data_IF_416264704392
#
_entry.id   IF_416264704392
#
_cell.length_a   1.000
_cell.length_b   1.000
_cell.length_c   1.000
_cell.angle_alpha   90.00
_cell.angle_beta   90.00
_cell.angle_gamma   90.00
#
_symmetry.space_group_name_H-M   'P 1'
#
loop_
_entity.id
_entity.type
_entity.pdbx_description
1 polymer ?
#
# COMPACT_ATOMS: atom_id res chain seq x y z
N UNK A 1 -11.11 11.28 -12.88
CA UNK A 1 -10.90 10.75 -11.47
C UNK A 1 -9.59 11.72 -10.61
N UNK A 2 -9.94 11.72 -9.17
CA UNK A 2 -9.24 12.48 -8.64
C UNK A 2 -7.91 11.85 -8.27
N UNK A 3 -6.42 12.46 -7.90
CA UNK A 3 -5.68 11.00 -7.64
C UNK A 3 -4.72 12.00 -6.15
N UNK A 4 -5.08 11.62 -4.92
CA UNK A 4 -4.83 11.61 -4.18
C UNK A 4 -3.49 10.86 -3.84
N UNK A 5 -2.36 11.95 -3.09
CA UNK A 5 -0.62 11.33 -2.85
C UNK A 5 -1.07 11.99 -1.29
N UNK A 6 -0.16 11.22 -0.46
CA UNK A 6 0.01 11.06 0.67
C UNK A 6 1.39 10.08 1.73
N UNK A 7 2.00 10.68 2.33
CA UNK A 7 3.09 10.02 2.34
C UNK A 7 2.64 9.45 4.06
N UNK A 8 3.56 8.38 4.29
CA UNK A 8 3.00 7.36 5.41
C UNK A 8 3.98 7.38 6.22
N UNK A 9 4.28 7.88 7.32
CA UNK A 9 5.26 7.13 8.78
C UNK A 9 5.06 6.09 9.38
N UNK A 10 5.81 5.31 9.16
CA UNK A 10 5.98 3.70 9.69
C UNK A 10 6.75 4.15 11.37
N UNK A 11 5.51 4.66 12.40
CA UNK A 11 5.71 4.89 13.53
C UNK A 11 6.42 3.28 14.49
N UNK A 12 6.07 2.38 13.85
CA UNK A 12 7.05 1.26 14.52
C UNK A 12 7.17 0.16 13.32
N UNK A 13 7.87 -1.17 13.32
CA UNK A 13 8.12 -1.54 12.06
C UNK A 13 6.61 -2.40 11.66
N UNK A 14 6.20 -2.49 10.44
CA UNK A 14 5.20 -2.90 9.90
C UNK A 14 5.16 -4.03 9.71
N UNK A 15 4.23 -4.96 9.45
CA UNK A 15 3.81 -6.37 8.98
C UNK A 15 3.08 -7.38 8.45
N UNK A 16 3.15 -7.46 7.56
CA UNK A 16 2.33 -7.77 6.18
C UNK A 16 2.59 -9.10 5.61
N UNK A 17 2.45 -10.07 6.37
CA UNK A 17 3.16 -11.58 6.06
C UNK A 17 2.07 -12.31 4.88
N UNK A 18 2.05 -12.98 4.17
CA UNK A 18 1.56 -13.66 3.18
C UNK A 18 1.09 -14.79 4.10
N UNK A 19 -0.22 -15.40 4.21
CA UNK A 19 -0.38 -16.50 5.32
C UNK A 19 -0.44 -17.26 3.98
N UNK A 20 0.22 -18.39 4.16
CA UNK A 20 0.17 -19.53 3.77
C UNK A 20 -0.11 -20.48 5.25
N UNK A 21 -1.46 -21.29 5.25
CA UNK A 21 -1.84 -22.71 6.21
C UNK A 21 -0.78 -23.83 6.16
N UNK A 22 -0.29 -23.59 7.40
CA UNK A 22 0.52 -25.01 8.41
C UNK A 22 1.55 -24.67 7.71
N UNK A 23 2.26 -23.22 7.33
CA UNK A 23 3.70 -23.30 7.09
C UNK A 23 4.69 -22.18 8.10
N UNK A 24 5.38 -22.09 8.03
CA UNK A 24 6.33 -20.67 8.62
C UNK A 24 5.96 -19.82 8.13
N UNK A 25 5.59 -18.60 9.19
CA UNK A 25 5.55 -17.00 8.61
C UNK A 25 6.44 -16.52 7.31
N UNK A 26 5.89 -16.28 6.25
CA UNK A 26 6.63 -15.75 5.21
C UNK A 26 7.04 -14.12 5.61
N UNK A 27 8.31 -13.88 5.22
CA UNK A 27 8.37 -12.78 5.12
C UNK A 27 7.89 -11.16 4.70
N UNK A 28 7.33 -10.58 5.53
CA UNK A 28 6.78 -9.43 5.48
C UNK A 28 7.15 -8.68 3.76
N UNK A 29 5.70 -8.01 3.24
CA UNK A 29 6.12 -7.17 2.19
C UNK A 29 6.70 -6.21 2.34
N UNK A 30 7.62 -5.54 1.29
CA UNK A 30 8.59 -4.64 1.34
C UNK A 30 7.62 -3.02 1.29
N UNK A 31 6.51 -3.19 1.17
CA UNK A 31 5.52 -2.03 0.99
C UNK A 31 4.27 -2.32 1.19
N UNK A 32 3.30 -1.01 1.89
CA UNK A 32 2.30 -1.70 2.48
C UNK A 32 1.39 -1.99 1.37
N UNK A 33 0.51 -3.08 1.08
CA UNK A 33 -0.35 -3.08 0.13
C UNK A 33 -1.45 -2.56 0.31
N UNK A 34 -1.77 -1.89 -0.98
CA UNK A 34 -3.23 -1.29 -0.75
C UNK A 34 -4.39 -1.79 -0.33
N UNK A 35 -4.25 -2.92 -0.36
CA UNK A 35 -5.77 -3.43 0.27
C UNK A 35 -5.40 -3.78 1.66
N UNK A 36 -4.04 -3.42 2.32
CA UNK A 36 -4.02 -3.42 3.79
C UNK A 36 -4.83 -1.83 4.21
N UNK A 37 -4.47 -0.60 3.61
CA UNK A 37 -4.92 0.67 3.14
C UNK A 37 -6.42 0.58 3.09
N UNK A 38 -7.07 -0.24 2.16
CA UNK A 38 -8.22 0.34 1.99
C UNK A 38 -9.14 -0.56 3.31
N UNK A 39 -8.69 -1.48 4.04
CA UNK A 39 -9.27 -2.03 5.28
C UNK A 39 -9.35 -1.42 6.58
N UNK A 40 -7.65 -0.85 6.28
CA UNK A 40 -7.76 -0.17 7.65
C UNK A 40 -8.73 1.36 7.68
N UNK A 41 -8.66 2.36 6.20
CA UNK A 41 -9.64 2.76 5.85
C UNK A 41 -10.95 2.87 6.28
N UNK A 42 -11.46 1.20 6.18
CA UNK A 42 -13.18 1.13 6.40
C UNK A 42 -12.99 1.16 7.74
N UNK A 43 -12.06 0.47 8.38
CA UNK A 43 -12.00 0.39 10.22
C UNK A 43 -11.86 1.57 10.53
N UNK A 44 -11.72 2.87 10.36
CA UNK A 44 -11.44 4.08 10.60
C UNK A 44 -12.88 4.44 10.67
N UNK A 45 -13.67 4.83 9.01
CA UNK A 45 -14.90 4.92 8.80
C UNK A 45 -15.67 4.48 9.66
N UNK A 46 -15.83 3.35 10.21
CA UNK A 46 -16.84 2.38 10.79
C UNK A 46 -16.57 2.69 12.62
N UNK A 47 -15.09 2.93 13.34
CA UNK A 47 -14.97 3.26 14.16
C UNK A 47 -15.77 5.00 14.48
N UNK A 48 -15.94 5.57 13.67
CA UNK A 48 -16.47 6.98 13.55
C UNK A 48 -17.68 6.86 13.25
N UNK A 49 -18.39 6.00 13.08
CA UNK A 49 -19.65 6.09 12.85
C UNK A 49 -20.14 6.73 11.44
N UNK A 50 -19.29 6.93 10.65
CA UNK A 50 -18.87 7.75 9.23
C UNK A 50 -19.04 6.68 7.78
N UNK A 51 -19.51 5.58 8.07
CA UNK A 51 -19.40 4.56 7.09
C UNK A 51 -20.31 4.73 5.92
N UNK A 52 -19.56 4.73 4.54
CA UNK A 52 -20.30 4.93 3.21
C UNK A 52 -19.42 4.03 2.32
N UNK A 53 -20.76 3.33 2.28
CA UNK A 53 -20.42 2.00 1.47
C UNK A 53 -20.10 2.19 -0.22
N UNK A 54 -21.00 3.30 -1.07
CA UNK A 54 -20.49 3.97 -2.35
C UNK A 54 -19.25 4.41 -2.24
N UNK A 55 -19.07 5.81 -1.17
CA UNK A 55 -17.84 6.18 -1.13
C UNK A 55 -16.74 5.01 -1.16
N UNK A 56 -16.62 4.38 -0.25
CA UNK A 56 -15.71 2.92 0.44
C UNK A 56 -15.81 2.06 -1.45
N UNK A 57 -16.66 2.05 -2.45
CA UNK A 57 -16.43 1.14 -3.49
C UNK A 57 -15.77 2.06 -4.59
N UNK A 58 -16.23 3.22 -4.23
CA UNK A 58 -15.76 4.25 -5.15
C UNK A 58 -14.05 4.52 -5.24
N UNK A 59 -13.51 4.31 -4.24
CA UNK A 59 -11.76 4.55 -3.51
C UNK A 59 -11.25 3.62 -4.03
N UNK A 60 -10.01 3.58 -4.92
CA UNK A 60 -9.11 2.77 -5.35
C UNK A 60 -7.71 3.06 -4.38
N UNK A 61 -7.38 1.86 -3.31
CA UNK A 61 -5.88 2.47 -2.43
C UNK A 61 -4.75 1.67 -3.45
N UNK A 62 -4.09 2.40 -3.60
CA UNK A 62 -2.81 1.48 -4.60
C UNK A 62 -1.76 1.37 -3.43
N UNK A 63 -0.86 0.51 -3.78
CA UNK A 63 0.10 0.03 -2.96
C UNK A 63 1.23 1.22 -2.05
N UNK A 64 1.72 1.71 -1.43
CA UNK A 64 2.43 2.83 -0.43
C UNK A 64 4.01 1.63 -0.74
N UNK A 65 4.63 2.52 -1.66
CA UNK A 65 6.30 1.54 -1.76
C UNK A 65 6.96 2.97 -0.82
N UNK A 66 8.30 2.29 0.16
CA UNK A 66 8.83 2.96 0.29
C UNK A 66 9.69 3.88 -0.85
N UNK A 67 9.62 5.18 -0.15
CA UNK A 67 10.48 6.48 -0.65
C UNK A 67 11.37 7.09 -0.02
N UNK A 68 12.13 7.76 -0.03
CA UNK A 68 12.85 9.12 1.25
C UNK A 68 12.51 10.23 1.04
N UNK A 69 12.73 10.56 1.68
CA UNK A 69 12.65 12.30 1.41
C UNK A 69 13.03 13.20 -0.02
N UNK A 70 11.65 13.95 -0.80
CA UNK A 70 12.63 14.08 -1.66
C UNK A 70 12.82 12.92 -3.06
N UNK A 71 12.32 11.74 -2.88
CA UNK A 71 12.58 11.05 -4.06
C UNK A 71 11.47 11.59 -4.87
N UNK A 72 11.71 11.28 -6.28
CA UNK A 72 10.38 10.86 -7.46
C UNK A 72 9.85 9.67 -7.25
N UNK A 73 8.43 9.95 -6.96
CA UNK A 73 7.49 8.92 -7.13
C UNK A 73 8.00 8.30 -8.44
N UNK A 74 8.04 6.90 -8.35
CA UNK A 74 8.10 5.97 -9.33
C UNK A 74 7.67 4.96 -8.82
N UNK A 75 6.82 4.30 -10.14
CA UNK A 75 6.30 3.19 -10.32
C UNK A 75 7.18 2.18 -9.97
N UNK A 76 6.74 0.80 -9.70
CA UNK A 76 7.51 -0.13 -9.60
C UNK A 76 7.26 -0.54 -11.01
N UNK A 77 9.02 -1.56 -11.51
CA UNK A 77 8.85 -1.93 -12.55
C UNK A 77 8.01 -3.02 -13.05
N UNK A 78 7.80 -3.03 -14.31
CA UNK A 78 6.89 -4.66 -14.63
C UNK A 78 7.65 -5.92 -14.66
N UNK A 79 7.37 -6.60 -13.63
CA UNK A 79 7.87 -8.06 -13.67
C UNK A 79 8.95 -8.40 -15.02
N UNK A 80 8.42 -7.50 -16.05
CA UNK A 80 9.37 -8.50 -17.38
C UNK A 80 9.85 -6.83 -17.94
N UNK A 81 9.83 -5.86 -17.10
CA UNK A 81 11.08 -4.82 -17.10
C UNK A 81 12.31 -5.49 -17.61
N UNK A 82 13.17 -5.81 -18.75
CA UNK A 82 14.81 -6.01 -18.54
C UNK A 82 15.53 -4.97 -18.38
N UNK A 83 15.43 -3.74 -18.14
CA UNK A 83 16.44 -2.99 -17.30
C UNK A 83 15.73 -2.20 -16.76
N UNK A 84 16.72 -1.77 -15.55
CA UNK A 84 16.20 -0.69 -14.70
C UNK A 84 16.15 0.93 -15.21
N UNK A 85 15.26 1.76 -14.63
CA UNK A 85 15.04 2.93 -14.70
C UNK A 85 16.11 3.92 -14.48
N UNK A 86 16.78 4.28 -15.67
CA UNK A 86 18.03 5.47 -15.13
C UNK A 86 19.45 4.65 -15.83
N UNK A 87 19.95 3.77 -16.36
CA UNK A 87 20.78 2.97 -16.74
C UNK A 87 20.65 3.73 -18.39
N UNK A 88 21.26 5.21 -18.39
CA UNK A 88 22.25 5.56 -19.42
C UNK A 88 23.66 4.80 -19.57
#
# INVERSE_FOLDING_TARGET
MLLLSFDLEALAPLTFPERKPGVQFNASLPYVPGAALFGALGQVFGAQGSFDAALLRAIRCHNAYPARQNDAWVRPLPATAIQPKGAD
#
